data_IF_199740390374
#
_entry.id   IF_199740390374
#
_cell.length_a   1.000
_cell.length_b   1.000
_cell.length_c   1.000
_cell.angle_alpha   90.00
_cell.angle_beta   90.00
_cell.angle_gamma   90.00
#
_symmetry.space_group_name_H-M   'P 1'
#
loop_
_entity.id
_entity.type
_entity.pdbx_description
1 polymer ?
#
# COMPACT_ATOMS: atom_id res chain seq x y z
N UNK A 1 -6.63 -23.27 7.57
CA UNK A 1 -6.67 -23.26 8.53
C UNK A 1 -8.26 -22.67 9.29
N UNK A 2 -8.26 -22.72 10.53
CA UNK A 2 -9.38 -21.25 11.30
C UNK A 2 -9.19 -19.77 11.13
N UNK A 3 -9.87 -19.07 10.32
CA UNK A 3 -9.77 -17.62 10.56
C UNK A 3 -8.93 -16.91 11.84
N UNK A 4 -9.48 -18.09 12.64
CA UNK A 4 -8.90 -17.30 14.58
C UNK A 4 -7.11 -17.55 14.33
N UNK A 5 -6.87 -18.85 13.92
CA UNK A 5 -5.55 -18.98 13.59
C UNK A 5 -4.64 -18.24 12.86
N UNK A 6 -4.93 -17.94 11.69
CA UNK A 6 -4.51 -16.96 10.68
C UNK A 6 -4.34 -15.56 11.29
N UNK A 7 -5.45 -15.32 12.25
CA UNK A 7 -5.48 -13.91 12.83
C UNK A 7 -4.17 -13.70 13.89
N UNK A 8 -4.49 -15.02 14.97
CA UNK A 8 -3.36 -15.07 15.82
C UNK A 8 -1.96 -14.71 15.27
N UNK A 9 -1.63 -15.58 13.92
CA UNK A 9 -0.15 -15.91 13.45
C UNK A 9 -0.21 -14.24 13.18
N UNK A 10 -0.94 -13.58 12.01
CA UNK A 10 -0.71 -12.31 11.75
C UNK A 10 -0.04 -11.34 12.50
N UNK A 11 -0.82 -11.05 13.57
CA UNK A 11 -1.03 -9.81 14.67
C UNK A 11 0.39 -10.57 15.12
N UNK A 12 0.85 -11.79 15.67
CA UNK A 12 1.97 -12.16 16.74
C UNK A 12 3.35 -11.19 15.70
N UNK A 13 3.53 -12.07 14.94
CA UNK A 13 4.62 -11.67 13.95
C UNK A 13 4.66 -10.34 13.81
N UNK A 14 3.29 -9.87 13.03
CA UNK A 14 3.25 -8.47 13.06
C UNK A 14 4.52 -7.71 14.45
N UNK A 15 3.30 -7.84 15.32
CA UNK A 15 3.80 -7.04 17.16
C UNK A 15 4.93 -7.55 16.96
N UNK A 16 5.68 -8.72 16.53
CA UNK A 16 6.97 -9.30 16.95
C UNK A 16 8.09 -8.34 15.97
N UNK A 17 7.69 -7.93 14.83
CA UNK A 17 8.27 -7.23 14.03
C UNK A 17 8.49 -5.94 14.60
N UNK A 18 7.31 -5.33 15.05
CA UNK A 18 7.34 -3.93 14.98
C UNK A 18 7.60 -3.57 16.53
N UNK A 19 8.12 -4.37 17.07
CA UNK A 19 9.23 -4.40 18.82
C UNK A 19 10.50 -4.69 18.08
N UNK A 20 10.87 -5.17 17.27
CA UNK A 20 12.10 -5.09 16.63
C UNK A 20 12.46 -3.71 15.79
N UNK A 21 11.42 -2.69 15.88
CA UNK A 21 12.07 -1.60 14.95
C UNK A 21 12.22 -2.16 13.43
N UNK A 22 11.60 -2.70 12.98
CA UNK A 22 11.64 -2.98 11.49
C UNK A 22 10.70 -1.52 10.91
N UNK A 23 10.81 -1.67 9.91
CA UNK A 23 9.80 -0.55 9.12
C UNK A 23 8.29 -1.08 9.20
N UNK A 24 7.59 -0.43 9.34
CA UNK A 24 5.76 -0.70 9.26
C UNK A 24 5.56 -2.02 8.17
N UNK A 25 6.27 -1.01 6.86
CA UNK A 25 6.08 -1.72 5.64
C UNK A 25 6.57 -2.84 5.60
N UNK A 26 7.87 -3.32 5.52
CA UNK A 26 8.23 -4.67 5.83
C UNK A 26 7.85 -5.39 6.53
N UNK A 27 7.30 -4.91 8.08
CA UNK A 27 6.77 -5.69 8.94
C UNK A 27 5.08 -6.44 8.45
N UNK A 28 4.69 -5.65 8.07
CA UNK A 28 3.52 -5.92 6.91
C UNK A 28 3.67 -7.05 5.99
N UNK A 29 4.61 -7.19 5.33
CA UNK A 29 4.55 -7.82 4.32
C UNK A 29 5.30 -9.28 4.75
N UNK A 30 5.97 -9.16 5.68
CA UNK A 30 6.67 -10.27 6.08
C UNK A 30 6.13 -11.02 7.10
N UNK A 31 4.74 -10.52 8.01
CA UNK A 31 3.98 -11.36 8.44
C UNK A 31 3.20 -12.11 8.05
N UNK A 32 2.63 -11.52 6.58
CA UNK A 32 2.25 -12.63 5.54
C UNK A 32 2.91 -14.23 5.46
N UNK A 33 4.53 -13.95 5.02
CA UNK A 33 5.33 -14.99 4.29
C UNK A 33 4.69 -16.19 5.47
N UNK A 34 4.74 -16.16 6.91
CA UNK A 34 3.91 -17.75 7.73
C UNK A 34 2.61 -18.45 7.46
N UNK A 35 2.02 -17.58 6.60
CA UNK A 35 0.65 -17.98 7.11
C UNK A 35 0.89 -18.40 4.84
N UNK A 36 1.13 -17.68 3.96
CA UNK A 36 1.38 -18.50 3.22
C UNK A 36 2.22 -20.12 2.60
N UNK A 37 3.09 -20.07 3.53
CA UNK A 37 4.20 -21.30 3.93
C UNK A 37 2.92 -22.58 4.39
N UNK A 38 1.97 -22.09 5.14
CA UNK A 38 1.32 -23.07 6.04
C UNK A 38 -0.06 -23.49 5.50
N UNK A 39 -0.72 -22.53 4.61
CA UNK A 39 -1.55 -23.16 4.02
C UNK A 39 -2.10 -23.39 2.60
N UNK A 40 -1.73 -24.47 2.22
CA UNK A 40 -1.65 -25.05 0.37
C UNK A 40 -2.73 -24.20 -0.49
N UNK A 41 -3.69 -23.45 0.39
CA UNK A 41 -4.76 -22.81 -0.65
C UNK A 41 -4.17 -21.63 -0.98
N UNK A 42 -3.48 -20.95 -0.29
CA UNK A 42 -2.71 -19.35 -0.85
C UNK A 42 -1.30 -19.81 -1.24
N UNK A 43 -2.02 -19.93 -2.09
CA UNK A 43 -0.93 -20.21 -3.83
C UNK A 43 0.13 -18.81 -3.62
N UNK A 44 1.34 -18.78 -4.31
CA UNK A 44 2.21 -17.70 -3.91
C UNK A 44 1.54 -16.91 -5.54
N UNK A 45 0.59 -17.82 -6.57
CA UNK A 45 0.08 -16.85 -7.60
C UNK A 45 -0.84 -16.01 -6.98
N UNK A 46 -1.92 -16.21 -5.69
CA UNK A 46 -2.60 -15.34 -5.21
C UNK A 46 -2.17 -13.82 -4.71
N UNK A 47 -0.77 -14.08 -3.83
CA UNK A 47 -0.30 -12.80 -3.77
C UNK A 47 0.10 -12.03 -4.90
N UNK A 48 0.65 -12.60 -5.53
CA UNK A 48 1.13 -12.19 -7.19
C UNK A 48 0.19 -11.10 -7.84
N UNK A 49 -1.25 -11.65 -7.51
CA UNK A 49 -2.69 -11.01 -8.48
C UNK A 49 -2.76 -10.00 -7.03
N UNK A 50 -3.13 -10.04 -6.07
CA UNK A 50 -3.44 -8.97 -5.49
C UNK A 50 -2.46 -8.04 -5.06
N UNK A 51 -0.51 -7.82 -5.36
CA UNK A 51 0.10 -7.18 -5.62
C UNK A 51 -0.09 -5.99 -6.59
N UNK A 52 -0.77 -7.05 -7.75
CA UNK A 52 -1.29 -6.11 -9.03
C UNK A 52 -2.28 -5.44 -9.54
N UNK A 53 -3.33 -5.88 -8.45
CA UNK A 53 -4.62 -5.05 -8.07
C UNK A 53 -4.20 -3.76 -7.27
N UNK A 54 -3.37 -4.19 -6.31
CA UNK A 54 -3.28 -2.60 -5.65
C UNK A 54 -1.95 -1.45 -6.40
N UNK A 55 -1.43 -1.86 -7.84
CA UNK A 55 -0.91 -1.31 -8.06
C UNK A 55 -1.78 -0.31 -9.68
N UNK A 56 -2.63 -1.59 -9.70
CA UNK A 56 -3.40 -0.94 -10.91
C UNK A 56 -4.79 0.30 -9.66
N UNK A 57 -4.68 0.46 -8.42
CA UNK A 57 -5.47 1.32 -8.03
C UNK A 57 -5.22 3.05 -8.60
N UNK A 58 -7.08 3.22 -8.93
CA UNK A 58 -6.73 4.51 -9.44
C UNK A 58 -6.40 6.00 -8.86
N UNK A 59 -5.84 5.33 -7.25
CA UNK A 59 -4.89 6.46 -6.41
C UNK A 59 -3.97 6.35 -7.11
N UNK A 60 -3.06 5.44 -7.81
CA UNK A 60 -2.04 5.87 -8.50
C UNK A 60 -1.87 6.66 -9.85
N UNK A 61 -2.79 6.46 -10.58
CA UNK A 61 -3.95 7.46 -11.26
C UNK A 61 -3.99 8.59 -10.88
N UNK A 62 -4.30 9.44 -10.06
CA UNK A 62 -4.89 10.96 -8.90
C UNK A 62 -3.19 11.43 -9.09
N UNK A 63 -1.96 11.19 -8.91
CA UNK A 63 -0.67 11.47 -8.81
C UNK A 63 -0.53 12.35 -9.74
N UNK A 64 -0.43 11.20 -11.27
CA UNK A 64 0.11 11.69 -12.56
C UNK A 64 -1.13 12.85 -12.79
N UNK A 65 -2.45 12.95 -12.66
CA UNK A 65 -3.32 13.30 -13.18
C UNK A 65 -3.41 15.12 -12.20
N UNK A 66 -2.99 14.91 -10.75
CA UNK A 66 -2.64 16.63 -10.08
C UNK A 66 -1.69 17.16 -10.38
N UNK A 67 -0.63 16.03 -11.08
CA UNK A 67 0.74 17.11 -11.30
C UNK A 67 0.58 17.76 -12.95
N UNK A 68 0.07 17.18 -13.52
CA UNK A 68 -1.08 17.67 -14.77
C UNK A 68 -1.91 19.22 -14.91
N UNK A 69 -2.56 18.97 -13.84
CA UNK A 69 -3.46 20.00 -13.45
C UNK A 69 -2.49 21.12 -12.63
N UNK A 70 -1.52 20.65 -12.27
CA UNK A 70 -1.02 21.69 -11.50
C UNK A 70 -0.23 22.63 -12.59
N UNK A 71 0.54 21.44 -13.58
CA UNK A 71 1.37 22.19 -14.81
C UNK A 71 0.37 23.26 -15.36
N UNK A 72 -0.86 22.40 -15.92
CA UNK A 72 -1.66 23.95 -16.97
C UNK A 72 -2.20 24.77 -15.73
N UNK A 73 -2.46 25.16 -14.66
CA UNK A 73 -2.45 26.20 -13.80
C UNK A 73 -1.35 27.42 -13.40
N UNK A 74 0.16 26.52 -13.61
CA UNK A 74 1.10 27.34 -13.59
C UNK A 74 1.30 27.81 -14.96
N UNK A 75 0.90 27.06 -15.90
CA UNK A 75 1.05 27.61 -17.50
C UNK A 75 -0.13 28.74 -17.86
N UNK A 76 -1.13 28.47 -17.20
CA UNK A 76 -2.46 29.45 -17.47
C UNK A 76 -2.23 30.30 -16.66
N UNK A 77 -0.87 30.73 -15.60
CA UNK A 77 -1.04 31.73 -15.00
C UNK A 77 -2.27 31.44 -13.62
N UNK A 78 -2.81 31.01 -13.61
CA UNK A 78 -3.96 31.07 -12.25
C UNK A 78 -2.99 30.31 -10.89
N UNK A 79 -2.29 29.64 -11.09
CA UNK A 79 -1.73 30.01 -9.66
C UNK A 79 -1.37 31.33 -9.21
N UNK A 80 -0.74 32.14 -10.34
CA UNK A 80 -0.37 33.58 -9.98
C UNK A 80 -1.68 34.37 -9.63
N UNK A 81 -2.46 34.39 -10.05
CA UNK A 81 -3.52 34.80 -9.60
C UNK A 81 -4.03 34.84 -8.64
N UNK A 82 -4.26 33.46 -8.11
CA UNK A 82 -4.53 32.70 -6.63
C UNK A 82 -4.05 33.66 -5.66
N UNK A 83 -2.40 33.39 -5.64
CA UNK A 83 -1.12 33.69 -4.53
C UNK A 83 -1.54 35.61 -4.71
N UNK A 84 -1.55 36.24 -5.57
CA UNK A 84 -1.69 37.35 -5.20
C UNK A 84 -3.20 37.92 -4.91
N UNK A 85 -4.06 37.01 -4.88
CA UNK A 85 -5.82 37.38 -4.48
C UNK A 85 -5.30 37.01 -2.74
N UNK A 86 -4.72 36.16 -2.70
CA UNK A 86 -4.44 35.79 -0.66
C UNK A 86 -2.97 36.78 -0.06
#
# INVERSE_FOLDING_TARGET
MTPGQVAAILFIVFGTLVILRIPVAFALGLACVPVFLIDDRLTPFLLMNEMFKSYNAFVLLAVPFFLMAANIMNSAGITDRLVKLA
#
